data_IF_051644422216
#
_entry.id   IF_051644422216
#
_cell.length_a   1.000
_cell.length_b   1.000
_cell.length_c   1.000
_cell.angle_alpha   90.00
_cell.angle_beta   90.00
_cell.angle_gamma   90.00
#
_symmetry.space_group_name_H-M   'P 1'
#
loop_
_entity.id
_entity.type
_entity.pdbx_description
1 polymer ?
#
# COMPACT_ATOMS: atom_id res chain seq x y z
N UNK A 1 9.47 -8.85 13.81
CA UNK A 1 8.79 -9.00 12.52
C UNK A 1 9.63 -10.69 11.80
N UNK A 2 9.57 -12.08 12.81
CA UNK A 2 10.48 -12.90 12.11
C UNK A 2 9.53 -13.56 11.40
N UNK A 3 8.41 -13.37 11.70
CA UNK A 3 7.49 -14.80 10.46
C UNK A 3 6.79 -14.23 9.60
N UNK A 4 6.68 -12.64 9.96
CA UNK A 4 6.21 -11.74 8.45
C UNK A 4 7.15 -11.76 7.27
N UNK A 5 8.23 -11.47 7.49
CA UNK A 5 9.14 -11.14 6.40
C UNK A 5 9.31 -12.88 4.98
N UNK A 6 9.13 -13.89 6.45
CA UNK A 6 9.05 -15.16 5.77
C UNK A 6 7.75 -15.44 5.12
N UNK A 7 6.47 -15.04 5.80
CA UNK A 7 5.46 -15.24 4.94
C UNK A 7 5.37 -14.75 3.13
N UNK A 8 5.82 -13.26 3.46
CA UNK A 8 6.53 -12.53 1.63
C UNK A 8 6.99 -13.14 1.08
N UNK A 9 7.93 -13.67 1.19
CA UNK A 9 9.30 -14.71 0.81
C UNK A 9 9.08 -16.27 0.39
N UNK A 10 7.63 -16.91 1.36
CA UNK A 10 7.57 -18.34 0.81
C UNK A 10 6.38 -17.84 -0.66
N UNK A 11 5.57 -16.85 -0.78
CA UNK A 11 4.69 -16.14 -1.70
C UNK A 11 5.66 -16.26 -3.03
N UNK A 12 6.55 -14.81 -2.35
CA UNK A 12 7.27 -14.47 -3.57
C UNK A 12 7.76 -15.94 -4.50
N UNK A 13 8.71 -17.19 -3.87
CA UNK A 13 9.32 -18.13 -4.04
C UNK A 13 8.08 -18.74 -4.85
N UNK A 14 7.17 -19.04 -4.79
CA UNK A 14 5.78 -19.56 -5.03
C UNK A 14 5.09 -19.02 -6.70
N UNK A 15 4.97 -17.75 -6.31
CA UNK A 15 5.10 -17.15 -7.58
C UNK A 15 6.18 -16.61 -8.46
N UNK A 16 7.46 -16.48 -8.46
CA UNK A 16 8.41 -16.82 -9.52
C UNK A 16 8.29 -18.12 -9.92
N UNK A 17 8.19 -19.21 -8.99
CA UNK A 17 7.84 -20.56 -9.20
C UNK A 17 6.84 -20.89 -10.47
N UNK A 18 5.72 -20.44 -10.46
CA UNK A 18 4.38 -20.12 -11.19
C UNK A 18 4.75 -19.17 -12.28
N UNK A 19 5.70 -18.19 -12.12
CA UNK A 19 6.27 -17.33 -13.34
C UNK A 19 6.71 -18.53 -14.37
N UNK A 20 7.70 -19.26 -13.81
CA UNK A 20 8.57 -20.20 -14.69
C UNK A 20 7.50 -20.92 -15.48
N UNK A 21 6.85 -22.15 -14.27
CA UNK A 21 5.80 -22.62 -14.71
C UNK A 21 5.21 -22.50 -15.69
N UNK A 22 4.10 -21.35 -15.34
CA UNK A 22 3.17 -20.42 -16.46
C UNK A 22 3.94 -20.32 -17.85
N UNK A 23 5.27 -19.84 -18.10
CA UNK A 23 5.48 -19.01 -19.15
C UNK A 23 6.60 -20.42 -20.09
N UNK A 24 6.76 -21.71 -19.25
CA UNK A 24 7.24 -22.93 -19.87
C UNK A 24 6.07 -23.63 -20.36
N UNK A 25 4.71 -23.64 -19.60
CA UNK A 25 3.54 -24.94 -20.25
C UNK A 25 3.04 -24.11 -21.78
N UNK A 26 2.82 -22.64 -21.52
CA UNK A 26 2.40 -21.69 -22.82
C UNK A 26 3.75 -21.93 -24.01
N UNK A 27 4.52 -21.94 -23.82
CA UNK A 27 5.22 -22.25 -24.50
C UNK A 27 5.74 -23.70 -25.12
N UNK A 28 5.27 -24.47 -24.43
CA UNK A 28 5.03 -25.76 -24.78
C UNK A 28 3.67 -26.57 -25.78
N UNK A 29 2.57 -25.83 -25.25
CA UNK A 29 1.48 -26.02 -25.63
C UNK A 29 1.25 -24.92 -27.08
N UNK A 30 1.41 -23.51 -27.29
CA UNK A 30 1.51 -22.92 -28.40
C UNK A 30 2.47 -22.66 -29.01
N UNK A 31 3.57 -22.84 -28.94
CA UNK A 31 5.14 -22.46 -28.99
C UNK A 31 5.69 -20.57 -28.77
N UNK A 32 4.99 -20.25 -28.03
CA UNK A 32 4.76 -19.11 -27.74
C UNK A 32 4.53 -19.02 -26.21
N UNK A 33 5.34 -17.89 -25.51
CA UNK A 33 4.95 -17.37 -24.00
C UNK A 33 3.61 -16.63 -24.01
N UNK A 34 3.16 -16.94 -23.97
CA UNK A 34 1.93 -15.69 -23.05
C UNK A 34 2.36 -14.46 -22.33
N UNK A 35 2.36 -13.90 -23.05
CA UNK A 35 3.16 -12.30 -22.18
C UNK A 35 2.72 -11.53 -20.84
N UNK A 36 0.89 -11.69 -21.20
CA UNK A 36 0.17 -11.12 -20.27
C UNK A 36 0.34 -11.90 -18.92
N UNK A 37 0.45 -12.95 -19.10
CA UNK A 37 0.01 -13.83 -17.34
C UNK A 37 1.02 -13.53 -16.75
N UNK A 38 2.81 -14.25 -18.12
CA UNK A 38 3.58 -14.56 -17.63
C UNK A 38 4.21 -12.78 -16.73
N UNK A 39 3.69 -11.76 -17.03
CA UNK A 39 4.44 -10.48 -16.47
C UNK A 39 3.62 -10.23 -15.38
N UNK A 40 2.11 -10.73 -15.57
CA UNK A 40 1.80 -10.44 -14.18
C UNK A 40 1.90 -11.12 -12.98
N UNK A 41 2.61 -12.51 -13.05
CA UNK A 41 2.78 -13.10 -12.21
C UNK A 41 4.32 -12.99 -11.82
N UNK A 42 5.00 -12.19 -12.68
CA UNK A 42 6.46 -11.69 -12.79
C UNK A 42 6.30 -10.46 -11.47
N UNK A 43 5.41 -9.67 -11.94
CA UNK A 43 5.37 -8.64 -11.22
C UNK A 43 4.37 -8.68 -10.09
N UNK A 44 4.01 -9.51 -9.55
CA UNK A 44 3.07 -9.72 -8.25
C UNK A 44 4.33 -11.02 -7.10
N UNK A 45 4.82 -11.54 -8.19
CA UNK A 45 6.57 -12.30 -7.40
C UNK A 45 7.38 -10.76 -7.05
N UNK A 46 7.76 -9.67 -7.59
CA UNK A 46 8.29 -8.63 -7.16
C UNK A 46 7.75 -8.06 -6.11
N UNK A 47 6.86 -7.24 -6.21
CA UNK A 47 5.65 -6.66 -4.88
C UNK A 47 5.59 -7.59 -4.13
N UNK A 48 5.40 -8.79 -4.05
CA UNK A 48 5.73 -9.76 -2.27
C UNK A 48 7.57 -9.71 -1.83
N UNK A 49 8.31 -9.83 -3.20
CA UNK A 49 9.43 -9.60 -2.56
C UNK A 49 9.86 -8.22 -1.90
N UNK A 50 9.56 -7.43 -2.79
CA UNK A 50 9.71 -5.67 -2.17
C UNK A 50 9.02 -6.01 -0.99
N UNK A 51 7.58 -6.17 -0.23
CA UNK A 51 7.33 -6.40 0.84
C UNK A 51 8.32 -7.34 1.83
N UNK A 52 8.23 -8.85 1.56
CA UNK A 52 9.43 -9.52 2.23
C UNK A 52 10.74 -9.02 2.23
N UNK A 53 11.26 -8.40 1.59
CA UNK A 53 12.92 -7.60 1.78
C UNK A 53 12.99 -6.34 2.33
N UNK A 54 11.44 -5.53 2.82
CA UNK A 54 11.51 -4.61 3.81
C UNK A 54 11.44 -5.43 4.82
N UNK A 55 10.87 -5.89 5.48
CA UNK A 55 10.24 -6.79 6.78
C UNK A 55 11.48 -7.28 7.05
N UNK A 56 11.95 -8.10 6.17
CA UNK A 56 13.42 -8.80 6.67
C UNK A 56 14.38 -7.71 6.87
N UNK A 57 14.93 -6.95 6.07
CA UNK A 57 15.85 -5.88 6.28
C UNK A 57 15.21 -5.37 7.84
N UNK A 58 14.13 -4.87 8.45
CA UNK A 58 13.66 -4.20 9.70
C UNK A 58 13.82 -5.63 10.79
N UNK A 59 13.21 -6.65 10.26
CA UNK A 59 13.26 -7.91 11.28
C UNK A 59 14.66 -7.98 12.13
N UNK A 60 15.72 -7.57 11.09
CA UNK A 60 16.88 -7.81 11.67
C UNK A 60 17.85 -6.08 12.17
N UNK A 61 16.82 -5.25 12.65
CA UNK A 61 17.09 -3.83 12.83
C UNK A 61 16.70 -3.44 14.60
N UNK A 62 15.56 -4.64 14.14
CA UNK A 62 14.48 -4.34 15.74
C UNK A 62 14.48 -5.27 16.65
N UNK A 63 14.53 -6.04 17.84
CA UNK A 63 14.12 -6.80 18.74
C UNK A 63 12.97 -7.77 18.40
N UNK A 64 13.43 -8.64 19.25
CA UNK A 64 11.27 -9.29 19.06
C UNK A 64 10.27 -8.13 19.95
N UNK A 65 9.68 -7.83 19.57
CA UNK A 65 8.44 -7.34 20.32
C UNK A 65 7.73 -8.13 20.82
N UNK A 66 6.16 -7.88 21.80
CA UNK A 66 5.58 -8.18 22.63
C UNK A 66 5.01 -9.22 22.10
N UNK A 67 4.36 -8.73 20.59
CA UNK A 67 3.99 -9.63 19.48
C UNK A 67 4.62 -10.45 19.15
N UNK A 68 5.65 -10.69 19.08
CA UNK A 68 6.46 -11.69 18.28
C UNK A 68 7.14 -12.82 19.32
N UNK A 69 6.61 -12.46 21.08
CA UNK A 69 7.11 -13.28 22.14
C UNK A 69 5.92 -14.38 22.36
N UNK A 70 5.75 -15.60 22.66
CA UNK A 70 5.29 -16.77 23.14
C UNK A 70 4.71 -16.56 24.32
N UNK A 71 5.96 -16.11 25.12
CA UNK A 71 5.30 -15.71 26.67
C UNK A 71 5.13 -14.51 26.99
N UNK A 72 4.88 -13.77 26.35
CA UNK A 72 4.64 -12.06 26.17
C UNK A 72 3.33 -11.72 26.73
N UNK A 73 3.22 -11.11 28.12
CA UNK A 73 2.04 -10.47 28.88
C UNK A 73 1.59 -9.45 28.64
N UNK A 74 0.49 -9.07 28.78
CA UNK A 74 -0.29 -8.01 28.53
C UNK A 74 0.25 -6.92 29.18
N UNK A 75 0.86 -6.80 30.07
CA UNK A 75 1.51 -5.37 30.64
C UNK A 75 2.69 -4.91 29.71
N UNK A 76 3.66 -5.96 28.86
CA UNK A 76 4.69 -5.50 27.83
C UNK A 76 3.77 -4.72 26.94
N UNK A 77 2.90 -4.56 26.69
CA UNK A 77 2.14 -3.92 25.65
C UNK A 77 1.35 -2.60 26.21
N UNK A 78 1.73 -2.24 27.45
CA UNK A 78 1.04 -1.08 28.18
C UNK A 78 1.63 0.40 27.83
N UNK A 79 2.22 0.58 26.77
CA UNK A 79 2.67 1.57 26.38
C UNK A 79 1.66 2.55 25.51
N UNK A 80 2.15 4.18 25.13
CA UNK A 80 1.65 4.65 24.37
C UNK A 80 1.72 4.31 22.92
N UNK A 81 0.52 3.95 22.08
CA UNK A 81 0.70 3.39 20.74
C UNK A 81 1.02 4.04 19.77
N UNK A 82 0.45 5.19 20.02
CA UNK A 82 0.88 6.65 19.02
C UNK A 82 -0.24 7.39 18.81
N UNK A 83 -0.40 8.12 17.96
CA UNK A 83 -1.60 9.15 17.16
C UNK A 83 -2.03 8.40 16.51
N UNK A 84 -3.86 8.44 16.54
CA UNK A 84 -4.74 8.11 15.53
C UNK A 84 -5.43 9.28 15.41
N UNK A 85 -6.11 9.47 14.33
CA UNK A 85 -7.32 10.80 14.30
C UNK A 85 -8.34 10.40 15.01
N UNK A 86 -8.73 10.87 15.73
CA UNK A 86 -10.54 10.83 16.33
C UNK A 86 -11.32 10.79 15.31
N UNK A 87 -10.95 11.64 14.23
CA UNK A 87 -12.18 11.85 13.23
C UNK A 87 -11.81 12.46 12.01
N UNK A 88 -11.95 12.45 10.99
CA UNK A 88 -11.47 12.97 9.49
C UNK A 88 -12.44 12.68 8.43
N UNK A 89 -12.79 14.10 7.50
CA UNK A 89 -13.96 13.36 6.85
C UNK A 89 -12.80 13.71 5.38
N UNK A 90 -11.79 14.07 5.14
CA UNK A 90 -10.83 14.01 4.32
C UNK A 90 -10.36 12.64 3.42
N UNK A 91 -11.05 11.76 3.89
CA UNK A 91 -10.87 9.89 3.42
C UNK A 91 -12.02 10.27 2.39
N UNK A 92 -13.23 10.71 2.73
CA UNK A 92 -14.56 10.52 2.14
C UNK A 92 -14.46 12.01 0.69
N UNK A 93 -13.82 12.94 0.96
CA UNK A 93 -13.52 14.08 0.24
C UNK A 93 -12.27 13.34 -0.81
N UNK A 94 -11.49 12.51 -0.85
CA UNK A 94 -10.51 12.23 -1.43
C UNK A 94 -10.94 10.92 -2.26
N UNK A 95 -12.20 10.21 -1.52
CA UNK A 95 -12.72 9.29 -2.57
C UNK A 95 -13.86 9.39 -3.64
N UNK A 96 -14.44 10.77 -3.14
CA UNK A 96 -15.50 11.48 -4.32
C UNK A 96 -14.46 12.56 -5.16
N UNK A 97 -13.61 12.95 -4.86
CA UNK A 97 -12.20 13.32 -6.17
C UNK A 97 -11.98 12.40 -6.93
N UNK A 98 -11.34 11.26 -6.22
CA UNK A 98 -11.32 10.13 -7.35
C UNK A 98 -12.49 9.67 -7.96
N UNK A 99 -13.21 9.40 -7.63
CA UNK A 99 -14.63 9.17 -8.43
C UNK A 99 -14.97 9.89 -9.21
N UNK A 100 -14.70 11.44 -9.15
CA UNK A 100 -15.20 12.54 -10.01
C UNK A 100 -13.98 12.34 -11.36
N UNK A 101 -12.81 12.00 -10.81
CA UNK A 101 -11.54 11.95 -11.90
C UNK A 101 -11.92 11.00 -12.86
N UNK A 102 -12.18 9.47 -12.06
CA UNK A 102 -12.64 8.08 -12.43
C UNK A 102 -13.89 8.55 -14.06
N UNK A 103 -14.89 9.56 -13.38
CA UNK A 103 -16.08 9.12 -13.93
C UNK A 103 -15.59 10.15 -15.54
N UNK A 104 -15.04 11.30 -15.50
CA UNK A 104 -13.65 11.75 -16.13
C UNK A 104 -13.51 11.26 -16.97
N UNK A 105 -12.38 9.92 -16.73
CA UNK A 105 -11.79 9.53 -17.38
C UNK A 105 -13.02 8.34 -18.54
N UNK A 106 -14.31 8.13 -17.89
CA UNK A 106 -14.90 6.71 -18.53
C UNK A 106 -15.64 7.13 -19.46
N UNK A 107 -16.09 9.12 -19.52
CA UNK A 107 -17.02 9.40 -20.15
C UNK A 107 -16.17 10.43 -21.35
N UNK A 108 -14.87 10.29 -20.89
CA UNK A 108 -14.24 10.88 -21.89
C UNK A 108 -14.09 12.46 -22.01
N UNK A 109 -14.56 13.37 -20.69
CA UNK A 109 -14.95 14.60 -20.05
C UNK A 109 -13.77 15.22 -19.77
N UNK A 110 -12.85 15.82 -20.76
CA UNK A 110 -11.03 16.23 -19.89
C UNK A 110 -11.67 17.37 -18.95
N UNK A 111 -12.21 18.12 -19.25
CA UNK A 111 -12.51 19.11 -18.42
C UNK A 111 -12.69 18.47 -16.36
N UNK A 112 -13.67 17.55 -16.73
CA UNK A 112 -13.93 16.97 -15.82
C UNK A 112 -12.99 16.29 -14.90
N UNK A 113 -12.26 15.27 -15.72
CA UNK A 113 -10.97 14.83 -15.47
C UNK A 113 -9.91 16.11 -14.73
N UNK A 114 -9.29 16.91 -15.48
CA UNK A 114 -9.05 17.83 -14.85
C UNK A 114 -9.22 18.30 -13.48
N UNK A 115 -10.49 18.74 -13.25
CA UNK A 115 -11.29 19.29 -12.34
C UNK A 115 -10.99 17.86 -11.29
N UNK A 116 -11.32 16.84 -11.06
CA UNK A 116 -11.26 15.73 -10.30
C UNK A 116 -9.82 15.20 -10.12
N UNK A 117 -8.80 15.46 -11.04
CA UNK A 117 -7.66 15.69 -10.56
C UNK A 117 -6.73 16.62 -9.79
N UNK A 118 -7.36 17.96 -9.82
CA UNK A 118 -6.89 19.05 -8.82
C UNK A 118 -7.81 18.55 -7.87
N UNK A 119 -8.71 18.29 -7.64
CA UNK A 119 -9.35 17.76 -6.60
C UNK A 119 -8.96 16.94 -5.42
N UNK A 120 -8.60 15.89 -6.33
CA UNK A 120 -7.50 14.84 -5.78
C UNK A 120 -6.46 15.58 -5.09
N UNK A 121 -5.49 16.02 -5.38
CA UNK A 121 -4.62 16.93 -4.67
C UNK A 121 -5.07 17.55 -4.10
N UNK A 122 -5.75 18.68 -3.68
CA UNK A 122 -6.58 19.23 -2.86
C UNK A 122 -6.97 18.39 -1.23
N UNK A 123 -7.49 17.73 -1.76
CA UNK A 123 -8.44 16.51 -0.35
C UNK A 123 -6.77 16.03 -0.44
N UNK A 124 -5.95 15.41 -0.89
CA UNK A 124 -4.67 15.00 -0.60
C UNK A 124 -4.00 15.75 0.46
N UNK A 125 -3.71 16.75 -0.11
CA UNK A 125 -3.14 18.05 0.80
C UNK A 125 -4.09 18.56 2.02
N UNK A 126 -5.22 18.29 2.29
CA UNK A 126 -5.82 18.76 3.39
C UNK A 126 -6.36 17.34 4.11
N UNK A 127 -5.71 16.28 4.36
CA UNK A 127 -5.73 15.19 4.97
C UNK A 127 -4.55 14.62 5.32
N UNK A 128 -3.23 15.12 4.56
CA UNK A 128 -2.02 15.22 4.66
C UNK A 128 -1.69 17.05 5.79
N UNK A 129 -2.35 17.81 6.13
CA UNK A 129 -2.16 18.89 6.69
C UNK A 129 -3.25 18.94 7.54
N UNK A 130 -4.27 18.56 8.03
CA UNK A 130 -5.00 18.39 8.99
C UNK A 130 -4.87 18.44 10.26
N UNK A 131 -3.54 18.07 10.81
CA UNK A 131 -3.20 17.78 11.92
C UNK A 131 -2.09 18.71 12.27
N UNK A 132 -1.84 19.70 10.99
CA UNK A 132 -0.38 20.40 10.93
C UNK A 132 -0.62 21.58 10.67
N UNK A 133 -1.84 22.03 11.16
CA UNK A 133 -2.23 23.57 10.14
C UNK A 133 -1.90 24.82 11.67
N UNK A 134 -1.68 24.55 12.28
CA UNK A 134 -1.15 25.58 13.58
C UNK A 134 -2.37 26.03 13.97
N UNK A 135 -2.42 26.90 15.33
CA UNK A 135 -3.24 28.14 15.71
C UNK A 135 -3.11 29.16 14.91
N UNK A 136 -4.42 29.32 13.77
CA UNK A 136 -4.44 30.96 12.96
C UNK A 136 -3.98 31.64 14.05
N UNK A 137 -3.16 32.26 13.88
CA UNK A 137 -2.84 34.02 14.33
C UNK A 137 -4.17 34.86 14.82
N UNK A 138 -3.85 35.15 16.09
CA UNK A 138 -5.32 35.59 16.64
C UNK A 138 -4.75 36.98 15.78
N UNK A 139 -5.64 37.94 15.44
CA UNK A 139 -5.51 39.77 14.76
C UNK A 139 -5.51 39.92 16.11
N UNK A 140 -3.73 40.27 16.81
CA UNK A 140 -3.58 40.90 17.95
C UNK A 140 -4.48 42.45 17.48
N UNK A 141 -5.52 43.26 17.92
CA UNK A 141 -6.14 44.56 17.70
C UNK A 141 -6.49 44.98 18.83
#
# INVERSE_FOLDING_TARGET
MKTEWKIFTIISVFLFGATMLYGLWTWGESGAVEWIGTVALMLSGLLTSMCGGFFWFVSRRIDLRPEDRPDGEIADGAGEVGFFSPGSYWPFGLALAAAIAGLGLVFWQFWLLGLGLVAVVFATCGLLFEYYSGTRRTAEH
#
